data_IF_967749805302
#
_entry.id   IF_967749805302
#
_cell.length_a   1.000
_cell.length_b   1.000
_cell.length_c   1.000
_cell.angle_alpha   90.00
_cell.angle_beta   90.00
_cell.angle_gamma   90.00
#
_symmetry.space_group_name_H-M   'P 1'
#
loop_
_entity.id
_entity.type
_entity.pdbx_description
1 polymer ?
#
# COMPACT_ATOMS: atom_id res chain seq x y z
N UNK A 1 -5.51 18.36 -31.56
CA UNK A 1 -5.57 16.96 -32.37
C UNK A 1 -6.77 16.11 -31.84
N UNK A 2 -8.11 16.59 -32.08
CA UNK A 2 -9.18 15.64 -31.88
C UNK A 2 -9.76 15.61 -33.02
N UNK A 3 -9.18 14.74 -34.19
CA UNK A 3 -9.71 14.13 -34.90
C UNK A 3 -11.38 13.45 -34.54
N UNK A 4 -12.09 14.32 -35.09
CA UNK A 4 -13.70 13.61 -34.93
C UNK A 4 -14.05 13.11 -36.49
N UNK A 5 -13.45 11.69 -36.65
CA UNK A 5 -13.83 11.00 -37.64
C UNK A 5 -14.66 10.14 -37.78
N UNK A 6 -15.36 10.22 -37.70
CA UNK A 6 -16.71 9.09 -38.19
C UNK A 6 -16.89 8.45 -39.44
N UNK A 7 -15.40 7.95 -39.52
CA UNK A 7 -15.11 7.56 -40.81
C UNK A 7 -15.76 6.00 -40.87
N UNK A 8 -17.29 6.13 -41.41
CA UNK A 8 -17.92 5.30 -42.29
C UNK A 8 -17.35 3.86 -41.94
N UNK A 9 -17.28 3.48 -40.44
CA UNK A 9 -17.61 1.41 -40.00
C UNK A 9 -19.33 1.72 -40.24
N UNK A 10 -19.86 0.71 -41.14
CA UNK A 10 -21.29 -0.05 -40.83
C UNK A 10 -21.30 -0.39 -39.31
N UNK A 11 -21.91 0.05 -38.91
CA UNK A 11 -22.55 -0.99 -37.81
C UNK A 11 -22.50 -2.32 -37.45
N UNK A 12 -22.80 -2.91 -39.16
CA UNK A 12 -22.75 -4.43 -39.17
C UNK A 12 -21.53 -4.63 -39.73
N UNK A 13 -20.64 -5.50 -39.52
CA UNK A 13 -18.86 -5.97 -39.38
C UNK A 13 -19.26 -6.93 -40.93
N UNK A 14 -20.72 -7.13 -41.37
CA UNK A 14 -21.16 -8.19 -42.20
C UNK A 14 -21.96 -7.91 -43.49
N UNK A 15 -21.82 -8.37 -44.67
CA UNK A 15 -22.61 -8.30 -46.13
C UNK A 15 -23.85 -8.35 -45.94
N UNK A 16 -24.81 -7.33 -46.19
CA UNK A 16 -25.90 -7.21 -46.23
C UNK A 16 -26.91 -8.37 -47.01
N UNK A 17 -26.09 -8.99 -47.92
CA UNK A 17 -26.72 -10.02 -48.49
C UNK A 17 -26.93 -11.05 -48.02
N UNK A 18 -26.17 -11.69 -46.78
CA UNK A 18 -26.42 -12.87 -46.20
C UNK A 18 -26.69 -13.46 -44.56
N UNK A 19 -27.17 -11.72 -44.55
CA UNK A 19 -27.97 -11.55 -42.69
C UNK A 19 -29.48 -11.14 -42.36
N UNK A 20 -29.88 -12.16 -41.36
CA UNK A 20 -31.37 -11.86 -40.83
C UNK A 20 -31.30 -10.49 -40.36
N UNK A 21 -32.28 -9.86 -39.90
CA UNK A 21 -32.77 -8.56 -39.54
C UNK A 21 -32.51 -8.86 -38.37
N UNK A 22 -33.24 -9.63 -37.34
CA UNK A 22 -33.05 -10.10 -36.21
C UNK A 22 -31.67 -10.21 -35.44
N UNK A 23 -30.43 -10.31 -36.34
CA UNK A 23 -28.85 -9.96 -35.79
C UNK A 23 -28.71 -8.78 -35.73
N UNK A 24 -29.26 -8.09 -36.94
CA UNK A 24 -28.85 -6.07 -36.90
C UNK A 24 -29.68 -5.81 -35.82
N UNK A 25 -30.73 -6.21 -35.00
CA UNK A 25 -31.15 -5.79 -34.23
C UNK A 25 -30.89 -6.27 -32.21
N UNK A 26 -30.22 -7.46 -32.57
CA UNK A 26 -29.09 -7.90 -31.48
C UNK A 26 -27.98 -7.26 -31.30
N UNK A 27 -27.20 -6.67 -32.34
CA UNK A 27 -26.08 -6.09 -32.51
C UNK A 27 -26.12 -4.78 -32.00
N UNK A 28 -27.45 -4.11 -32.53
CA UNK A 28 -27.85 -2.28 -31.84
C UNK A 28 -27.79 -2.45 -30.48
N UNK A 29 -28.83 -3.63 -29.70
CA UNK A 29 -28.53 -3.39 -28.13
C UNK A 29 -27.21 -4.03 -28.00
N UNK A 30 -26.58 -4.54 -28.47
CA UNK A 30 -25.16 -4.74 -27.46
C UNK A 30 -24.46 -3.72 -27.59
N UNK A 31 -24.46 -2.86 -29.27
CA UNK A 31 -23.67 -1.28 -29.13
C UNK A 31 -24.25 -0.15 -28.07
N UNK A 32 -25.25 -0.28 -28.01
CA UNK A 32 -25.91 0.55 -27.01
C UNK A 32 -25.55 0.38 -25.45
N UNK A 33 -25.37 -1.07 -25.14
CA UNK A 33 -25.28 -1.44 -23.86
C UNK A 33 -23.84 -1.26 -23.54
N UNK A 34 -23.00 -1.42 -24.54
CA UNK A 34 -21.14 -1.62 -24.62
C UNK A 34 -20.81 -0.28 -23.53
N UNK A 35 -21.14 0.89 -23.82
CA UNK A 35 -20.92 1.77 -22.77
C UNK A 35 -21.08 1.59 -21.66
N UNK A 36 -21.89 1.47 -21.03
CA UNK A 36 -22.19 1.23 -20.03
C UNK A 36 -21.23 0.02 -19.40
N UNK A 37 -21.30 -0.82 -19.83
CA UNK A 37 -20.70 -1.74 -19.50
C UNK A 37 -19.22 -1.81 -19.23
N UNK A 38 -18.26 -1.09 -20.19
CA UNK A 38 -16.97 -0.06 -19.94
C UNK A 38 -17.08 0.66 -18.64
N UNK A 39 -18.11 1.14 -18.48
CA UNK A 39 -17.96 2.84 -17.40
C UNK A 39 -18.40 1.47 -15.82
N UNK A 40 -18.98 0.51 -15.62
CA UNK A 40 -18.95 -0.31 -14.67
C UNK A 40 -18.02 -0.73 -14.13
N UNK A 41 -17.17 -1.55 -15.85
CA UNK A 41 -15.61 -2.10 -15.80
C UNK A 41 -14.83 -1.54 -15.13
N UNK A 42 -14.82 -0.12 -15.60
CA UNK A 42 -13.87 0.79 -15.06
C UNK A 42 -13.84 0.84 -13.63
N UNK A 43 -15.20 0.89 -12.93
CA UNK A 43 -15.75 1.49 -11.06
C UNK A 43 -15.09 0.59 -10.55
N UNK A 44 -15.81 -0.86 -11.33
CA UNK A 44 -15.26 -2.10 -10.43
C UNK A 44 -13.47 -2.56 -10.59
N UNK A 45 -13.04 -1.97 -11.74
CA UNK A 45 -11.31 -2.13 -11.75
C UNK A 45 -10.46 -1.29 -10.46
N UNK A 46 -11.31 -0.19 -10.55
CA UNK A 46 -10.95 1.19 -9.56
C UNK A 46 -10.71 0.47 -8.18
N UNK A 47 -12.08 -0.10 -7.82
CA UNK A 47 -12.70 -0.33 -6.22
C UNK A 47 -11.82 -1.48 -5.67
N UNK A 48 -11.59 -2.36 -6.91
CA UNK A 48 -10.34 -3.50 -6.44
C UNK A 48 -9.54 -3.11 -6.28
N UNK A 49 -8.31 -2.24 -7.27
CA UNK A 49 -7.37 -1.88 -6.84
C UNK A 49 -6.98 -1.32 -5.51
N UNK A 50 -8.21 -0.25 -5.32
CA UNK A 50 -8.10 0.28 -3.67
C UNK A 50 -8.32 -0.64 -2.62
N UNK A 51 -9.28 -1.63 -2.71
CA UNK A 51 -9.24 -2.67 -1.51
C UNK A 51 -7.58 -3.45 -1.58
N UNK A 52 -7.61 -4.26 -2.73
CA UNK A 52 -5.82 -4.05 -2.28
C UNK A 52 -4.93 -3.31 -1.95
N UNK A 53 -5.29 -2.08 -2.06
CA UNK A 53 -4.47 -1.13 -1.36
C UNK A 53 -4.77 -0.95 0.25
N UNK A 54 -5.91 -0.51 0.20
CA UNK A 54 -6.36 -0.66 2.31
C UNK A 54 -5.83 -2.39 2.94
N UNK A 55 -5.63 -2.89 2.28
CA UNK A 55 -5.27 -4.33 2.76
C UNK A 55 -3.55 -4.19 3.21
N UNK A 56 -2.99 -3.72 1.37
CA UNK A 56 -1.73 -3.66 2.33
C UNK A 56 -1.19 -2.69 3.29
N UNK A 57 -1.95 -1.71 3.30
CA UNK A 57 -2.13 -0.43 4.50
C UNK A 57 -2.36 -1.25 5.81
N UNK A 58 -3.34 -1.59 5.91
CA UNK A 58 -3.81 -2.77 7.04
C UNK A 58 -2.77 -3.58 7.44
N UNK A 59 -2.07 -4.17 6.82
CA UNK A 59 -0.65 -5.03 6.93
C UNK A 59 0.55 -4.55 7.33
N UNK A 60 0.74 -3.32 6.78
CA UNK A 60 1.85 -2.12 7.44
C UNK A 60 1.25 -1.76 8.71
N UNK A 61 0.14 -1.01 8.90
CA UNK A 61 -0.02 -0.60 10.33
C UNK A 61 0.51 -1.57 11.39
N UNK A 62 -0.16 -2.91 10.90
CA UNK A 62 -0.31 -4.33 12.30
C UNK A 62 0.97 -4.39 12.36
N UNK A 63 2.07 -4.24 11.19
CA UNK A 63 3.59 -4.82 11.46
C UNK A 63 4.24 -3.84 12.44
N UNK A 64 3.49 -2.37 12.38
CA UNK A 64 4.25 -1.30 13.09
C UNK A 64 3.84 -1.33 14.43
N UNK A 65 2.42 -1.71 14.74
CA UNK A 65 1.96 -2.13 15.98
C UNK A 65 2.42 -2.86 17.05
N UNK A 66 2.23 -3.82 16.48
CA UNK A 66 2.59 -5.55 17.04
C UNK A 66 4.24 -6.03 16.62
N UNK A 67 4.77 -5.03 16.06
CA UNK A 67 6.87 -5.80 15.71
C UNK A 67 7.01 -4.59 16.04
N UNK A 68 7.21 -3.70 15.01
CA UNK A 68 7.97 -2.62 15.22
C UNK A 68 8.05 -1.63 16.59
N UNK A 69 7.19 -1.44 17.26
CA UNK A 69 7.22 -0.39 18.25
C UNK A 69 7.72 -0.83 19.48
N UNK A 70 6.33 -2.68 19.33
CA UNK A 70 7.36 -3.38 21.01
C UNK A 70 8.77 -3.67 20.89
N UNK A 71 9.25 -3.83 19.80
CA UNK A 71 11.11 -3.99 19.48
C UNK A 71 11.82 -2.68 19.65
N UNK A 72 11.53 -1.65 19.05
CA UNK A 72 11.67 -0.28 19.30
C UNK A 72 11.69 -0.18 20.99
N UNK A 73 10.62 -0.50 21.41
CA UNK A 73 10.71 0.02 23.04
C UNK A 73 11.49 -1.03 23.95
N UNK A 74 11.70 -1.96 23.80
CA UNK A 74 12.88 -2.98 24.05
C UNK A 74 14.29 -2.67 23.90
N UNK A 75 14.50 -1.87 22.44
CA UNK A 75 16.24 -1.55 22.28
C UNK A 75 16.13 -0.29 23.22
N UNK A 76 15.22 0.59 23.45
CA UNK A 76 15.48 1.74 24.14
C UNK A 76 15.99 1.25 25.50
N UNK A 77 14.68 0.58 25.83
CA UNK A 77 14.92 -0.09 27.45
C UNK A 77 16.38 -0.62 27.66
N UNK A 78 16.71 -1.64 26.77
CA UNK A 78 18.09 -2.31 26.72
C UNK A 78 19.41 -1.35 26.54
N UNK A 79 19.14 -0.16 25.97
CA UNK A 79 20.31 0.85 26.13
C UNK A 79 20.16 1.70 27.05
N UNK A 80 19.17 2.13 27.73
CA UNK A 80 19.14 2.74 29.04
C UNK A 80 19.66 2.14 30.55
N UNK A 81 19.35 0.80 30.04
CA UNK A 81 19.96 0.06 31.18
C UNK A 81 21.20 -0.38 31.09
N UNK A 82 21.53 -0.22 29.89
CA UNK A 82 23.52 -0.20 29.41
C UNK A 82 24.15 0.69 29.80
N UNK A 83 23.83 2.21 29.86
CA UNK A 83 24.32 3.14 29.77
C UNK A 83 24.21 3.44 31.54
N UNK A 84 23.50 3.13 32.32
CA UNK A 84 22.99 3.61 33.24
C UNK A 84 24.16 2.72 34.35
N UNK A 85 24.70 0.94 33.73
CA UNK A 85 25.14 0.42 34.33
C UNK A 85 26.61 0.60 34.20
N UNK A 86 27.17 1.20 33.18
CA UNK A 86 28.37 1.97 32.90
C UNK A 86 28.23 3.40 33.70
N UNK A 87 27.50 4.26 33.88
CA UNK A 87 27.96 5.31 34.76
C UNK A 87 28.04 4.71 36.18
N UNK A 88 27.03 4.06 36.63
CA UNK A 88 27.78 3.38 38.03
C UNK A 88 28.75 2.56 38.18
N UNK A 89 29.62 2.36 37.17
CA UNK A 89 30.85 0.97 37.12
C UNK A 89 32.24 2.38 37.26
N UNK A 90 31.61 3.41 36.35
CA UNK A 90 32.77 4.75 36.40
C UNK A 90 32.70 5.36 37.98
N UNK A 91 31.39 5.00 38.51
CA UNK A 91 31.33 6.03 39.58
C UNK A 91 31.58 5.30 40.49
N UNK A 92 31.79 4.00 41.12
CA UNK A 92 32.84 3.41 42.01
C UNK A 92 33.56 3.43 41.24
N UNK A 93 34.57 3.05 40.32
CA UNK A 93 35.86 3.52 40.16
C UNK A 93 36.14 4.77 40.45
N UNK A 94 35.61 5.96 40.36
CA UNK A 94 36.19 7.31 40.26
C UNK A 94 35.96 7.38 42.55
N UNK A 95 34.81 6.42 43.27
CA UNK A 95 35.06 6.59 44.39
C UNK A 95 36.16 5.63 45.28
N UNK A 96 36.36 4.77 44.63
CA UNK A 96 37.32 3.58 45.09
C UNK A 96 39.12 4.82 44.61
N UNK A 97 39.16 5.17 43.44
CA UNK A 97 40.62 6.19 43.70
C UNK A 97 40.71 6.91 44.30
N UNK A 98 39.37 7.60 44.68
CA UNK A 98 39.13 8.78 45.91
C UNK A 98 39.61 8.08 47.65
N UNK A 99 39.58 6.84 47.44
CA UNK A 99 39.74 6.53 49.17
C UNK A 99 40.88 6.13 49.09
N UNK A 100 41.58 5.65 47.94
CA UNK A 100 43.16 5.64 48.07
C UNK A 100 43.66 6.64 48.36
N UNK A 101 43.68 8.07 47.83
CA UNK A 101 44.22 9.12 47.78
C UNK A 101 43.77 9.53 49.53
N UNK A 102 42.72 9.27 50.11
CA UNK A 102 42.49 9.99 51.58
C UNK A 102 42.92 8.77 52.22
N UNK A 103 43.73 7.66 51.97
CA UNK A 103 44.47 6.45 52.67
C UNK A 103 45.83 6.59 52.94
N UNK A 104 46.47 7.53 51.61
CA UNK A 104 47.58 7.79 51.72
C UNK A 104 48.06 9.13 52.33
N UNK A 105 47.13 9.95 52.62
CA UNK A 105 47.12 11.35 53.14
C UNK A 105 47.46 11.20 54.80
#
# INVERSE_FOLDING_TARGET
FINDKKEGATIYPYGFASTSAELDGAIKKLNDIMPDLLELSEVEKACQLMADEIEKTRRRVNALEYVMIPQLEETIKFITMKLDENERGNLTRLMKIKSMMEEES
#
